data_IF_618831747881
#
_entry.id   IF_618831747881
#
_cell.length_a   1.000
_cell.length_b   1.000
_cell.length_c   1.000
_cell.angle_alpha   90.00
_cell.angle_beta   90.00
_cell.angle_gamma   90.00
#
_symmetry.space_group_name_H-M   'P 1'
#
loop_
_entity.id
_entity.type
_entity.pdbx_description
1 polymer ?
#
# COMPACT_ATOMS: atom_id res chain seq x y z
N UNK A 1 -7.17 -20.85 10.53
CA UNK A 1 -5.98 -20.60 9.41
C UNK A 1 -4.72 -21.53 10.19
N UNK A 2 -4.05 -21.95 9.83
CA UNK A 2 -2.93 -22.91 10.04
C UNK A 2 -1.80 -21.80 10.78
N UNK A 3 -1.75 -21.94 12.32
CA UNK A 3 -0.60 -21.57 12.81
C UNK A 3 0.94 -21.79 12.76
N UNK A 4 2.14 -21.41 11.66
CA UNK A 4 3.07 -21.54 11.24
C UNK A 4 3.95 -21.10 12.03
N UNK A 5 5.12 -21.47 12.79
CA UNK A 5 6.30 -21.81 13.12
C UNK A 5 7.46 -21.18 12.78
N UNK A 6 8.25 -19.77 12.83
CA UNK A 6 9.42 -19.53 12.07
C UNK A 6 10.13 -19.46 13.04
N UNK A 7 11.21 -19.73 12.70
CA UNK A 7 12.91 -19.47 13.24
C UNK A 7 13.55 -17.98 13.19
N UNK A 8 13.52 -17.33 13.90
CA UNK A 8 14.68 -16.23 14.12
C UNK A 8 15.26 -16.15 14.69
N UNK A 9 16.04 -15.33 14.65
CA UNK A 9 17.62 -15.11 16.09
C UNK A 9 17.39 -14.61 16.61
N UNK A 10 17.94 -14.52 18.07
CA UNK A 10 17.43 -13.88 19.67
C UNK A 10 17.33 -11.91 18.78
N UNK A 11 18.09 -11.53 18.96
CA UNK A 11 17.90 -10.60 18.54
C UNK A 11 16.83 -9.88 17.72
N UNK A 12 16.51 -10.58 16.42
CA UNK A 12 15.20 -10.70 15.56
C UNK A 12 13.62 -10.47 16.34
N UNK A 13 14.01 -11.40 17.24
CA UNK A 13 12.83 -11.46 18.43
C UNK A 13 12.75 -10.86 19.12
N UNK A 14 13.90 -10.27 19.79
CA UNK A 14 13.89 -9.02 20.98
C UNK A 14 13.58 -7.44 20.36
N UNK A 15 13.59 -7.18 18.79
CA UNK A 15 13.30 -5.92 18.47
C UNK A 15 12.42 -6.11 18.00
N UNK A 16 11.61 -7.46 17.35
CA UNK A 16 10.61 -7.16 17.26
C UNK A 16 9.34 -7.27 18.41
N UNK A 17 9.49 -7.73 19.69
CA UNK A 17 9.00 -7.66 20.64
C UNK A 17 9.09 -6.65 21.47
N UNK A 18 10.10 -5.64 21.10
CA UNK A 18 9.91 -3.93 21.35
C UNK A 18 8.78 -3.17 20.46
N UNK A 19 9.16 -3.26 19.41
CA UNK A 19 8.46 -3.00 18.25
C UNK A 19 6.84 -3.03 18.31
N UNK A 20 6.29 -4.61 19.24
CA UNK A 20 4.85 -4.78 19.26
C UNK A 20 4.82 -4.56 20.33
N UNK A 21 5.17 -4.10 21.35
CA UNK A 21 5.27 -3.19 22.74
C UNK A 21 5.04 -1.52 22.47
N UNK A 22 5.42 -1.36 21.76
CA UNK A 22 5.42 0.20 21.37
C UNK A 22 4.05 0.57 20.52
N UNK A 23 3.68 -0.73 19.89
CA UNK A 23 2.72 -0.58 18.51
C UNK A 23 1.30 -0.77 19.12
N UNK A 24 1.30 -1.17 20.62
CA UNK A 24 0.47 -2.00 21.65
C UNK A 24 -0.14 -3.51 20.87
N UNK A 25 0.51 -3.87 20.18
CA UNK A 25 0.73 -5.39 19.50
C UNK A 25 1.22 -6.17 19.91
N UNK A 26 0.76 -7.97 19.16
CA UNK A 26 1.79 -8.79 19.47
C UNK A 26 2.64 -9.10 18.14
N UNK A 27 3.76 -9.97 18.52
CA UNK A 27 4.91 -10.26 17.69
C UNK A 27 4.26 -10.85 16.53
N UNK A 28 3.05 -11.93 16.76
CA UNK A 28 2.38 -12.17 15.60
C UNK A 28 1.95 -11.30 14.41
N UNK A 29 1.12 -10.82 15.34
CA UNK A 29 0.39 -9.39 14.69
C UNK A 29 1.34 -8.49 13.73
N UNK A 30 1.91 -7.95 14.18
CA UNK A 30 2.99 -7.32 14.23
C UNK A 30 3.62 -8.03 12.67
N UNK A 31 3.98 -9.26 12.61
CA UNK A 31 4.54 -9.91 11.36
C UNK A 31 3.10 -10.26 10.58
N UNK A 32 1.98 -10.53 10.57
CA UNK A 32 1.19 -10.17 9.92
C UNK A 32 0.74 -9.60 9.28
N UNK A 33 0.95 -7.98 9.73
CA UNK A 33 0.54 -6.79 9.30
C UNK A 33 1.52 -6.24 8.57
N UNK A 34 2.99 -6.43 8.37
CA UNK A 34 4.29 -6.66 7.82
C UNK A 34 4.01 -7.06 6.41
N UNK A 35 3.55 -8.63 6.95
CA UNK A 35 3.87 -9.23 5.25
C UNK A 35 1.86 -9.17 4.57
N UNK A 36 0.99 -8.73 5.28
CA UNK A 36 0.27 -7.69 4.15
C UNK A 36 0.48 -6.35 3.34
N UNK A 37 1.46 -5.85 4.26
CA UNK A 37 2.05 -4.12 3.33
C UNK A 37 2.90 -4.76 2.44
N UNK A 38 3.94 -5.42 2.41
CA UNK A 38 5.27 -5.98 1.83
C UNK A 38 4.72 -6.74 0.80
N UNK A 39 3.88 -6.63 -0.22
CA UNK A 39 3.57 -7.18 -1.03
C UNK A 39 4.63 -7.49 -2.33
N UNK A 40 4.61 -9.15 -2.53
CA UNK A 40 5.80 -9.54 -3.14
C UNK A 40 5.78 -9.15 -5.27
N UNK A 41 7.00 -8.95 -5.25
CA UNK A 41 6.69 -8.60 -6.69
C UNK A 41 5.93 -9.00 -8.02
N UNK A 42 5.66 -10.02 -7.61
CA UNK A 42 4.40 -10.92 -8.49
C UNK A 42 3.18 -10.56 -7.87
N UNK A 43 3.30 -10.07 -6.55
CA UNK A 43 1.28 -9.86 -6.31
C UNK A 43 1.34 -8.28 -6.57
N UNK A 44 2.84 -7.65 -6.78
CA UNK A 44 2.49 -6.40 -7.03
C UNK A 44 2.09 -6.07 -8.51
N UNK A 45 2.51 -7.39 -9.56
CA UNK A 45 2.28 -6.84 -11.19
C UNK A 45 0.87 -7.27 -11.07
N UNK A 46 0.04 -8.63 -10.57
CA UNK A 46 -0.84 -8.52 -10.42
C UNK A 46 -1.71 -7.67 -9.95
N UNK A 47 -1.34 -7.01 -8.94
CA UNK A 47 -2.63 -5.59 -8.54
C UNK A 47 -2.83 -4.55 -9.73
N UNK A 48 -0.91 -4.12 -9.99
CA UNK A 48 -1.20 -3.35 -11.51
C UNK A 48 -2.13 -3.81 -12.69
N UNK A 49 -1.93 -5.05 -13.03
CA UNK A 49 -2.50 -5.57 -13.59
C UNK A 49 -4.14 -5.35 -13.63
N UNK A 50 -4.59 -6.00 -12.35
CA UNK A 50 -5.86 -5.56 -12.17
C UNK A 50 -6.16 -3.98 -11.50
N UNK A 51 -5.26 -3.25 -11.29
CA UNK A 51 -6.10 -1.92 -11.48
C UNK A 51 -6.02 -0.59 -12.71
N UNK A 52 -5.30 -1.55 -14.01
CA UNK A 52 -5.43 -1.39 -15.05
C UNK A 52 -6.78 -1.53 -16.02
N UNK A 53 -6.99 -2.85 -15.66
CA UNK A 53 -8.10 -3.64 -16.25
C UNK A 53 -9.25 -2.83 -15.40
N UNK A 54 -9.10 -2.59 -13.71
CA UNK A 54 -10.46 -1.40 -13.30
C UNK A 54 -10.77 -0.05 -14.25
N UNK A 55 -9.38 0.58 -14.35
CA UNK A 55 -9.09 1.76 -14.80
C UNK A 55 -10.07 1.51 -16.64
N UNK A 56 -9.76 0.54 -16.91
CA UNK A 56 -10.47 0.43 -18.67
C UNK A 56 -11.94 0.65 -18.38
N UNK A 57 -12.19 -0.40 -18.10
CA UNK A 57 -13.23 -1.05 -17.71
C UNK A 57 -14.53 -0.19 -17.06
N UNK A 58 -14.01 0.77 -16.35
CA UNK A 58 -15.17 1.50 -15.35
C UNK A 58 -14.63 2.85 -15.32
N UNK A 59 -13.62 3.26 -15.63
CA UNK A 59 -13.16 4.62 -15.79
C UNK A 59 -13.11 5.17 -16.78
N UNK A 60 -13.25 4.20 -18.30
CA UNK A 60 -13.16 4.26 -19.62
C UNK A 60 -11.65 4.82 -19.86
N UNK A 61 -10.40 4.62 -19.09
CA UNK A 61 -9.65 5.24 -19.26
C UNK A 61 -8.57 5.14 -20.58
N UNK A 62 -8.25 5.60 -21.53
CA UNK A 62 -7.86 5.52 -22.97
C UNK A 62 -6.36 5.02 -23.01
N UNK A 63 -6.19 5.67 -21.41
CA UNK A 63 -4.07 5.40 -21.15
C UNK A 63 -3.43 3.91 -21.45
N UNK A 64 -2.80 3.93 -22.33
CA UNK A 64 -2.12 2.66 -22.99
C UNK A 64 -1.22 2.36 -21.48
N UNK A 65 -0.76 1.48 -21.81
CA UNK A 65 0.33 0.34 -20.81
C UNK A 65 1.91 1.33 -20.82
N UNK A 66 2.15 1.63 -22.38
CA UNK A 66 3.26 2.55 -22.17
C UNK A 66 3.48 3.61 -21.59
N UNK A 67 2.28 4.32 -22.01
CA UNK A 67 2.01 5.88 -21.13
C UNK A 67 2.16 5.51 -19.41
N UNK A 68 1.41 4.58 -19.09
CA UNK A 68 1.37 3.89 -17.68
C UNK A 68 2.82 4.32 -16.89
N UNK A 69 3.60 3.06 -17.82
CA UNK A 69 4.97 2.96 -17.55
C UNK A 69 6.00 3.78 -17.87
N UNK A 70 5.48 4.89 -19.14
CA UNK A 70 6.76 5.85 -18.56
C UNK A 70 6.22 7.09 -18.17
N UNK A 71 5.33 6.73 -17.01
CA UNK A 71 4.72 7.84 -15.99
C UNK A 71 5.51 6.93 -14.37
N UNK A 72 6.75 7.06 -13.91
CA UNK A 72 6.81 6.56 -12.47
C UNK A 72 6.38 7.53 -12.15
N UNK A 73 5.85 7.39 -11.05
CA UNK A 73 4.89 8.27 -9.90
C UNK A 73 3.92 8.95 -10.24
N UNK A 74 2.92 8.33 -11.40
CA UNK A 74 1.76 9.06 -11.59
C UNK A 74 0.59 8.81 -10.59
N UNK A 75 0.59 8.08 -9.70
CA UNK A 75 -0.15 7.99 -8.56
C UNK A 75 0.07 8.71 -7.83
N UNK A 76 1.39 9.03 -7.28
CA UNK A 76 1.96 10.02 -6.16
C UNK A 76 1.12 11.25 -7.10
N UNK A 77 1.70 11.56 -8.33
CA UNK A 77 1.32 12.78 -8.36
C UNK A 77 -0.91 13.46 -8.29
N UNK A 78 -1.42 11.76 -8.90
CA UNK A 78 -3.06 11.95 -8.53
C UNK A 78 -3.09 11.72 -7.10
N UNK A 79 -2.50 11.35 -6.33
CA UNK A 79 -2.74 11.36 -4.51
C UNK A 79 -2.33 12.60 -3.94
N UNK A 80 -1.57 13.67 -4.41
CA UNK A 80 -1.15 15.03 -4.69
C UNK A 80 -2.30 15.85 -5.12
N UNK A 81 -2.64 15.81 -6.36
CA UNK A 81 -3.80 16.62 -6.40
C UNK A 81 -5.10 16.10 -5.81
N UNK A 82 -5.11 14.81 -5.95
CA UNK A 82 -6.48 14.90 -4.67
C UNK A 82 -6.41 15.35 -3.88
N UNK A 83 -5.43 15.39 -2.57
CA UNK A 83 -5.16 15.81 -1.32
C UNK A 83 -5.44 17.45 -1.38
N UNK A 84 -4.54 17.94 -2.78
CA UNK A 84 -4.70 19.51 -2.73
C UNK A 84 -6.43 19.99 -2.90
N UNK A 85 -6.96 19.06 -3.72
CA UNK A 85 -8.93 19.25 -4.19
C UNK A 85 -9.10 19.29 -3.06
N UNK A 86 -8.82 18.37 -1.87
CA UNK A 86 -10.07 18.12 -0.89
C UNK A 86 -9.27 19.15 0.00
N UNK A 87 -8.41 19.74 0.09
CA UNK A 87 -7.70 20.97 0.99
C UNK A 87 -8.78 21.91 0.66
N UNK A 88 -8.37 22.27 -0.45
CA UNK A 88 -9.35 23.55 -1.35
C UNK A 88 -10.86 23.36 -0.79
N UNK A 89 -11.76 22.20 -1.13
CA UNK A 89 -12.48 21.77 -0.63
C UNK A 89 -12.93 22.05 0.78
N UNK A 90 -11.86 22.04 1.98
CA UNK A 90 -12.41 22.29 2.78
C UNK A 90 -12.23 23.70 3.14
N UNK A 91 -11.22 24.55 2.72
CA UNK A 91 -11.06 26.10 2.77
C UNK A 91 -12.75 27.07 2.16
N UNK A 92 -12.87 25.97 0.68
CA UNK A 92 -13.80 26.93 0.31
C UNK A 92 -15.05 26.76 0.81
N UNK A 93 -15.24 25.77 2.14
CA UNK A 93 -16.76 25.66 2.54
C UNK A 93 -16.16 26.30 4.42
N UNK A 94 -15.29 27.35 4.24
CA UNK A 94 -14.65 27.99 5.55
C UNK A 94 -15.06 29.50 5.33
N UNK A 95 -15.56 29.86 3.92
CA UNK A 95 -16.37 31.20 3.60
C UNK A 95 -17.29 31.19 3.54
#
# INVERSE_FOLDING_TARGET
MADSTIKVPEGTRDHLAALAKERGTTIGALVAALAAEQLTAEQTRARVAESRRIMRERMHSTLTDEEFDSTPHALERVYEIAAEKAQNTLRGNAA
#
